data_IF_060558102142
#
_entry.id   IF_060558102142
#
_cell.length_a   1.000
_cell.length_b   1.000
_cell.length_c   1.000
_cell.angle_alpha   90.00
_cell.angle_beta   90.00
_cell.angle_gamma   90.00
#
_symmetry.space_group_name_H-M   'P 1'
#
loop_
_entity.id
_entity.type
_entity.pdbx_description
1 polymer ?
#
# COMPACT_ATOMS: atom_id res chain seq x y z
N UNK A 1 5.69 6.79 -13.64
CA UNK A 1 4.41 7.18 -12.98
C UNK A 1 3.81 8.32 -13.03
N UNK A 2 4.68 9.23 -13.16
CA UNK A 2 3.93 10.74 -12.97
C UNK A 2 3.12 11.39 -14.74
N UNK A 3 3.10 10.82 -15.56
CA UNK A 3 2.22 11.15 -16.31
C UNK A 3 0.94 10.46 -15.99
N UNK A 4 0.74 9.66 -15.90
CA UNK A 4 -0.28 8.48 -15.79
C UNK A 4 -1.31 9.27 -14.18
N UNK A 5 -0.73 10.32 -13.50
CA UNK A 5 -1.81 10.34 -12.21
C UNK A 5 -2.74 11.08 -12.19
N UNK A 6 -3.99 10.70 -11.48
CA UNK A 6 -4.93 11.43 -11.64
C UNK A 6 -4.83 12.08 -10.17
N UNK A 7 -5.41 13.47 -10.06
CA UNK A 7 -5.08 14.27 -9.21
C UNK A 7 -6.70 14.27 -8.26
N UNK A 8 -6.98 14.00 -7.26
CA UNK A 8 -8.30 13.71 -6.81
C UNK A 8 -8.23 14.29 -4.73
N UNK A 9 -9.18 14.00 -3.96
CA UNK A 9 -8.96 13.71 -2.71
C UNK A 9 -9.71 12.91 -2.09
N UNK A 10 -9.53 12.05 -1.07
CA UNK A 10 -9.99 11.52 -0.49
C UNK A 10 -11.86 11.64 -0.13
N UNK A 11 -12.16 12.93 0.11
CA UNK A 11 -13.70 13.08 0.21
C UNK A 11 -14.43 12.78 -1.24
N UNK A 12 -13.83 13.72 -2.46
CA UNK A 12 -14.23 13.60 -3.30
C UNK A 12 -14.47 12.34 -3.94
N UNK A 13 -13.58 11.30 -3.79
CA UNK A 13 -13.44 9.84 -3.66
C UNK A 13 -14.77 9.15 -2.97
N UNK A 14 -14.83 9.60 -2.37
CA UNK A 14 -16.13 9.12 -1.15
C UNK A 14 -17.33 9.34 -1.60
N UNK A 15 -17.45 10.68 -2.08
CA UNK A 15 -18.47 10.98 -2.26
C UNK A 15 -19.28 10.47 -3.59
N UNK A 16 -18.40 10.68 -4.44
CA UNK A 16 -18.57 10.55 -6.15
C UNK A 16 -18.59 8.82 -5.86
N UNK A 17 -17.82 8.47 -5.56
CA UNK A 17 -17.49 6.35 -6.31
C UNK A 17 -18.25 6.09 -5.10
N UNK A 18 -18.24 6.36 -4.01
CA UNK A 18 -18.80 5.41 -2.13
C UNK A 18 -20.18 5.58 -1.91
N UNK A 19 -20.56 7.04 -2.05
CA UNK A 19 -21.64 7.78 -1.83
C UNK A 19 -22.81 8.22 -3.25
N UNK A 20 -22.62 8.98 -4.24
CA UNK A 20 -23.43 8.37 -5.33
C UNK A 20 -23.46 7.21 -6.04
N UNK A 21 -22.63 7.06 -6.67
CA UNK A 21 -21.93 5.84 -7.34
C UNK A 21 -22.75 4.58 -6.59
N UNK A 22 -22.01 4.43 -5.44
CA UNK A 22 -22.75 3.11 -4.35
C UNK A 22 -22.33 1.74 -4.90
N UNK A 23 -21.25 1.36 -5.80
CA UNK A 23 -21.49 0.64 -6.13
C UNK A 23 -21.17 -0.54 -4.88
N UNK A 24 -20.56 -0.28 -3.80
CA UNK A 24 -20.44 -2.03 -3.14
C UNK A 24 -21.65 -1.57 -2.26
N UNK A 25 -22.86 -0.86 -2.69
CA UNK A 25 -24.19 -1.16 -1.52
C UNK A 25 -24.13 -0.67 -0.07
N UNK A 26 -23.20 0.16 0.49
CA UNK A 26 -23.05 0.47 1.58
C UNK A 26 -22.93 1.97 1.79
N UNK A 27 -22.52 2.83 0.76
CA UNK A 27 -22.82 4.13 0.67
C UNK A 27 -21.74 4.78 1.31
N UNK A 28 -20.32 3.75 1.75
CA UNK A 28 -18.84 4.07 2.17
C UNK A 28 -18.04 3.68 1.07
N UNK A 29 -16.89 4.15 0.70
CA UNK A 29 -15.49 3.72 -0.12
C UNK A 29 -14.64 3.17 1.22
N UNK A 30 -14.53 1.73 0.46
CA UNK A 30 -14.15 1.15 1.03
C UNK A 30 -12.90 1.04 0.89
N UNK A 31 -11.55 1.27 1.64
CA UNK A 31 -10.07 1.52 1.17
C UNK A 31 -9.61 1.03 2.26
N UNK A 32 -8.26 0.11 1.29
CA UNK A 32 -7.17 -0.43 2.56
C UNK A 32 -5.84 0.55 2.93
N UNK A 33 -5.76 0.15 4.12
CA UNK A 33 -4.67 1.02 4.29
C UNK A 33 -3.15 0.01 4.99
N UNK A 34 -2.06 0.30 4.21
CA UNK A 34 -1.44 -0.45 4.67
C UNK A 34 -0.39 0.54 6.23
N UNK A 35 -0.50 -0.36 7.42
CA UNK A 35 0.04 0.52 8.05
C UNK A 35 0.96 1.02 8.48
N UNK A 36 2.09 -0.56 7.91
CA UNK A 36 3.92 0.00 8.42
C UNK A 36 4.31 0.95 7.51
N UNK A 37 3.28 1.53 6.50
CA UNK A 37 3.82 2.85 6.18
C UNK A 37 3.01 4.10 7.01
N UNK A 38 2.24 3.84 7.68
CA UNK A 38 1.86 5.15 8.21
C UNK A 38 2.31 5.16 9.77
N UNK A 39 2.90 3.90 9.82
CA UNK A 39 3.56 4.10 11.39
C UNK A 39 5.21 4.51 10.90
N UNK A 40 6.17 4.17 9.88
CA UNK A 40 7.05 4.52 9.36
C UNK A 40 7.22 6.15 9.43
N UNK A 41 5.83 6.74 8.77
CA UNK A 41 5.71 8.31 8.62
C UNK A 41 5.97 8.70 9.71
N UNK A 42 5.32 8.20 10.92
CA UNK A 42 4.69 8.70 12.35
C UNK A 42 5.92 9.12 12.81
N UNK A 43 7.02 7.59 12.92
CA UNK A 43 8.24 7.08 13.33
C UNK A 43 9.52 8.25 12.50
N UNK A 44 8.99 9.08 11.46
CA UNK A 44 9.97 9.86 10.91
C UNK A 44 9.61 10.96 11.46
N UNK A 45 8.36 11.51 11.38
CA UNK A 45 7.97 12.72 12.45
C UNK A 45 8.62 13.10 13.34
N UNK A 46 8.76 11.66 14.52
CA UNK A 46 9.24 11.76 15.75
C UNK A 46 10.31 11.78 15.79
N UNK A 47 11.38 11.13 14.93
CA UNK A 47 12.62 11.45 14.59
C UNK A 47 12.96 12.96 13.93
N UNK A 48 12.73 13.23 13.53
CA UNK A 48 13.04 14.44 13.59
C UNK A 48 12.60 15.67 14.24
N UNK A 49 11.48 15.25 15.35
CA UNK A 49 11.63 16.08 16.50
C UNK A 49 12.46 15.40 17.65
N UNK A 50 13.40 15.03 17.11
CA UNK A 50 14.37 14.36 18.32
C UNK A 50 13.76 13.37 19.20
N UNK A 51 12.61 12.49 18.76
CA UNK A 51 12.18 11.88 19.50
C UNK A 51 12.27 10.42 19.04
N UNK A 52 12.50 9.72 20.42
CA UNK A 52 12.77 7.87 19.63
C UNK A 52 12.07 6.95 20.52
N UNK A 53 12.00 5.88 20.12
CA UNK A 53 11.00 5.01 21.10
C UNK A 53 12.25 4.10 22.51
N UNK A 54 11.72 4.67 23.88
CA UNK A 54 9.81 3.81 24.32
C UNK A 54 9.24 6.07 24.14
N UNK A 55 10.14 6.84 23.77
CA UNK A 55 9.52 7.81 24.14
C UNK A 55 8.32 8.56 23.53
N UNK A 56 8.65 7.89 22.23
CA UNK A 56 7.95 7.87 20.85
C UNK A 56 6.59 7.32 20.76
N UNK A 57 6.17 6.55 21.62
CA UNK A 57 5.16 5.78 21.93
C UNK A 57 3.84 6.80 22.05
N UNK A 58 3.72 7.33 23.02
CA UNK A 58 2.36 8.08 23.11
C UNK A 58 2.55 9.56 21.72
N UNK A 59 3.29 10.09 21.65
CA UNK A 59 3.57 10.79 20.27
C UNK A 59 2.97 10.75 18.63
N UNK A 60 3.12 9.04 18.67
CA UNK A 60 3.01 8.19 17.31
C UNK A 60 1.66 8.30 17.95
N UNK A 61 0.84 7.46 19.06
CA UNK A 61 -0.71 7.29 18.98
C UNK A 61 -1.20 8.50 18.84
N UNK A 62 -0.80 9.69 19.38
CA UNK A 62 -1.52 10.70 19.43
C UNK A 62 -1.57 11.47 17.67
N UNK A 63 -0.60 11.14 16.86
CA UNK A 63 -0.51 11.34 15.50
C UNK A 63 -1.42 10.35 15.09
N UNK A 64 -1.24 8.82 14.60
CA UNK A 64 -2.35 8.67 14.85
C UNK A 64 -3.58 8.26 15.46
N UNK A 65 -4.53 8.82 16.36
CA UNK A 65 -5.81 9.25 16.25
C UNK A 65 -5.93 10.81 16.17
N UNK A 66 -5.36 11.59 15.73
CA UNK A 66 -5.78 12.57 14.78
C UNK A 66 -5.66 12.26 13.45
N UNK A 67 -5.01 11.53 12.95
CA UNK A 67 -5.21 10.72 11.60
C UNK A 67 -6.97 10.11 11.45
N UNK A 68 -7.19 8.96 12.54
CA UNK A 68 -8.26 8.29 12.69
C UNK A 68 -9.69 9.35 12.76
N UNK A 69 -9.36 10.91 13.04
CA UNK A 69 -10.31 11.96 13.66
C UNK A 69 -10.18 12.41 12.16
N UNK A 70 -9.22 12.51 11.39
CA UNK A 70 -9.23 13.20 9.99
C UNK A 70 -10.31 12.23 9.24
N UNK A 71 -9.96 11.09 9.07
CA UNK A 71 -10.43 9.79 8.08
C UNK A 71 -12.23 9.67 8.44
N UNK A 72 -12.34 9.71 9.79
CA UNK A 72 -13.73 10.08 10.06
C UNK A 72 -15.02 11.00 9.22
N UNK A 73 -14.15 12.10 8.80
CA UNK A 73 -14.74 13.46 8.38
C UNK A 73 -15.70 13.22 6.96
N UNK A 74 -15.16 11.37 6.25
CA UNK A 74 -15.85 11.29 5.13
C UNK A 74 -16.17 9.88 4.93
N UNK A 75 -17.15 9.40 4.27
CA UNK A 75 -17.69 8.36 4.14
C UNK A 75 -17.48 7.22 3.80
N UNK A 76 -16.15 6.97 4.18
CA UNK A 76 -15.06 6.02 4.30
C UNK A 76 -15.11 5.11 5.32
N UNK A 77 -14.93 3.42 4.84
CA UNK A 77 -14.55 2.19 5.60
C UNK A 77 -12.97 1.67 5.37
N UNK A 78 -12.17 2.17 6.39
CA UNK A 78 -10.99 1.48 6.18
C UNK A 78 -10.65 0.11 6.68
N UNK A 79 -9.89 0.03 6.15
CA UNK A 79 -9.39 -2.12 6.35
C UNK A 79 -8.04 -1.77 6.49
N UNK A 80 -7.25 -1.51 7.92
CA UNK A 80 -5.85 -1.65 7.78
C UNK A 80 -5.42 -2.91 7.94
N UNK A 81 -4.52 -3.31 7.41
CA UNK A 81 -3.77 -4.49 7.17
C UNK A 81 -2.37 -4.64 7.45
N UNK A 82 -1.73 -5.43 8.48
CA UNK A 82 -0.58 -5.22 9.27
C UNK A 82 0.42 -6.44 8.39
N UNK A 83 1.66 -6.41 8.62
CA UNK A 83 2.27 -7.49 8.05
C UNK A 83 1.94 -8.86 8.94
N UNK A 84 2.52 -9.89 8.51
CA UNK A 84 2.29 -11.25 9.35
C UNK A 84 3.69 -11.61 9.51
N UNK A 85 3.71 -12.65 10.27
CA UNK A 85 4.92 -13.54 10.89
C UNK A 85 5.84 -14.18 9.42
N UNK A 86 5.58 -14.32 8.60
CA UNK A 86 6.07 -14.86 7.37
C UNK A 86 6.79 -13.78 6.29
N UNK A 87 6.82 -12.53 7.15
CA UNK A 87 7.18 -11.56 6.14
C UNK A 87 9.03 -11.72 5.96
N UNK A 88 9.28 -11.29 5.04
CA UNK A 88 10.90 -11.19 4.83
C UNK A 88 11.35 -10.37 6.01
N UNK A 89 12.78 -11.08 6.31
CA UNK A 89 13.65 -10.31 7.46
C UNK A 89 14.11 -9.27 6.85
N UNK A 90 14.84 -9.59 5.31
CA UNK A 90 15.65 -8.78 4.91
C UNK A 90 14.84 -7.69 4.33
N UNK A 91 14.91 -6.31 3.74
CA UNK A 91 14.21 -6.12 2.46
C UNK A 91 15.35 -4.73 1.94
N UNK A 92 15.46 -4.80 0.81
CA UNK A 92 16.52 -3.62 0.02
C UNK A 92 18.05 -3.89 0.77
N UNK A 93 18.65 -5.00 1.38
CA UNK A 93 19.73 -5.52 2.01
C UNK A 93 20.17 -4.24 3.34
N UNK A 94 18.67 -4.33 3.72
CA UNK A 94 18.84 -4.13 5.16
C UNK A 94 17.63 -5.08 6.16
N UNK A 95 18.32 -5.24 7.28
CA UNK A 95 17.07 -6.21 8.31
C UNK A 95 15.99 -4.80 8.56
N UNK A 96 14.47 -5.96 8.53
CA UNK A 96 13.67 -5.36 8.95
C UNK A 96 13.47 -4.93 10.28
N UNK A 97 13.23 -3.76 10.76
CA UNK A 97 12.59 -3.53 11.68
C UNK A 97 11.14 -3.62 12.38
N UNK A 98 10.83 -4.47 13.64
CA UNK A 98 9.92 -4.45 13.91
C UNK A 98 9.44 -3.44 14.74
N UNK A 99 7.77 -2.76 14.27
CA UNK A 99 7.14 -1.80 15.31
C UNK A 99 7.49 -2.79 17.13
N UNK A 100 7.52 -2.22 18.17
CA UNK A 100 6.97 -2.86 19.12
C UNK A 100 5.70 -3.29 19.33
N UNK A 101 5.48 -4.55 19.63
CA UNK A 101 4.28 -5.58 20.21
C UNK A 101 3.10 -4.27 20.75
N UNK A 102 3.83 -4.07 21.78
CA UNK A 102 3.19 -2.58 22.48
C UNK A 102 2.03 -1.86 21.92
N UNK A 103 2.80 -1.31 20.99
CA UNK A 103 2.13 -0.05 20.18
C UNK A 103 0.99 -0.65 19.13
N UNK A 104 1.93 -1.73 18.45
CA UNK A 104 0.42 -2.38 17.24
C UNK A 104 -0.64 -2.65 18.12
N UNK A 105 -0.63 -3.36 19.34
CA UNK A 105 -1.52 -3.46 19.83
C UNK A 105 -2.83 -2.23 20.23
N UNK A 106 -2.20 -0.87 20.72
CA UNK A 106 -2.42 0.02 20.89
C UNK A 106 -3.13 1.03 19.75
N UNK A 107 -2.35 0.21 18.50
CA UNK A 107 -2.94 1.27 17.26
C UNK A 107 -4.33 0.31 16.77
N UNK A 108 -4.59 -1.16 16.92
CA UNK A 108 -5.06 -1.94 16.72
C UNK A 108 -6.27 -1.52 17.66
N UNK A 109 -6.79 -1.24 18.84
CA UNK A 109 -7.50 -0.97 19.54
C UNK A 109 -8.13 -0.01 19.44
N UNK A 110 -6.94 1.45 19.05
CA UNK A 110 -7.64 2.46 18.59
C UNK A 110 -8.75 2.64 16.90
N UNK A 111 -7.87 1.59 16.21
CA UNK A 111 -8.69 0.96 14.64
C UNK A 111 -9.74 0.76 15.25
N UNK A 112 -10.48 -0.70 15.74
CA UNK A 112 -11.54 -1.08 16.83
C UNK A 112 -12.41 0.07 17.15
N UNK A 113 -11.76 0.99 17.74
CA UNK A 113 -13.05 2.44 18.91
C UNK A 113 -13.04 3.18 17.88
N UNK A 114 -12.97 3.32 16.35
CA UNK A 114 -13.27 4.26 15.92
C UNK A 114 -14.14 3.34 14.73
N UNK A 115 -14.18 2.40 14.88
CA UNK A 115 -15.45 1.68 13.73
C UNK A 115 -14.54 1.07 12.67
N UNK A 116 -13.41 1.12 12.73
CA UNK A 116 -12.81 0.77 11.77
C UNK A 116 -12.28 -0.69 11.59
N UNK A 117 -12.00 -1.39 10.60
CA UNK A 117 -11.51 -2.93 10.54
C UNK A 117 -9.94 -3.02 10.30
N UNK A 118 -9.57 -4.01 10.94
CA UNK A 118 -7.71 -4.27 10.60
C UNK A 118 -8.01 -5.90 10.61
N UNK A 119 -6.65 -6.24 9.70
CA UNK A 119 -6.66 -7.90 9.12
C UNK A 119 -5.14 -7.40 9.31
N UNK A 120 -4.37 -9.11 9.33
CA UNK A 120 -3.20 -9.45 9.82
C UNK A 120 -3.20 -10.34 8.54
N UNK A 121 -2.26 -9.66 7.54
CA UNK A 121 -1.52 -10.49 6.27
C UNK A 121 -0.66 -11.67 6.86
N UNK A 122 -0.57 -12.97 5.96
CA UNK A 122 0.19 -13.95 6.75
C UNK A 122 1.86 -13.37 6.08
N UNK A 123 1.73 -12.54 5.28
CA UNK A 123 3.85 -11.88 4.87
C UNK A 123 3.21 -10.49 5.06
N UNK A 124 3.19 -10.38 3.84
CA UNK A 124 3.40 -8.54 3.47
C UNK A 124 1.93 -7.91 3.17
N UNK A 125 1.94 -6.85 3.94
CA UNK A 125 0.71 -6.11 4.05
C UNK A 125 -0.08 -5.37 2.72
N UNK A 126 1.14 -5.18 1.75
CA UNK A 126 1.21 -5.00 0.80
C UNK A 126 0.47 -5.85 -0.55
N UNK A 127 1.44 -6.75 0.00
CA UNK A 127 0.80 -7.93 -1.08
C UNK A 127 -1.01 -8.52 -0.89
N UNK A 128 -1.12 -8.58 0.44
CA UNK A 128 -2.70 -8.48 0.59
C UNK A 128 -3.11 -7.64 0.28
N UNK A 129 -3.35 -6.50 0.38
CA UNK A 129 -4.20 -5.42 0.00
C UNK A 129 -4.05 -4.91 -1.37
N UNK A 130 -2.93 -5.69 -2.48
CA UNK A 130 -3.09 -5.75 -4.11
C UNK A 130 -4.37 -6.98 -4.39
N UNK A 131 -4.13 -7.77 -3.42
CA UNK A 131 -4.83 -9.07 -3.94
C UNK A 131 -6.92 -8.88 -3.36
N UNK A 132 -6.37 -8.20 -2.12
CA UNK A 132 -7.84 -7.80 -1.75
C UNK A 132 -8.68 -6.36 -3.12
N UNK A 133 -7.78 -5.72 -3.52
CA UNK A 133 -8.42 -4.56 -4.49
C UNK A 133 -8.28 -5.41 -6.04
N UNK A 134 -7.31 -6.13 -6.32
CA UNK A 134 -7.50 -6.90 -7.51
C UNK A 134 -8.65 -7.84 -7.72
N UNK A 135 -9.52 -8.38 -6.14
CA UNK A 135 -10.87 -9.11 -6.56
C UNK A 135 -11.68 -8.49 -5.88
N UNK A 136 -11.43 -7.17 -6.10
CA UNK A 136 -12.61 -6.14 -5.86
C UNK A 136 -13.10 -5.81 -4.88
N UNK A 137 -12.67 -6.52 -3.60
CA UNK A 137 -13.48 -5.95 -2.26
C UNK A 137 -12.96 -4.58 -1.83
N UNK A 138 -12.01 -4.08 -1.93
CA UNK A 138 -11.50 -2.61 -1.84
C UNK A 138 -11.28 -1.56 -3.12
N UNK A 139 -11.82 -0.62 -2.85
CA UNK A 139 -11.84 0.52 -4.05
C UNK A 139 -10.68 1.17 -4.60
N UNK A 140 -9.71 1.04 -3.44
CA UNK A 140 -8.42 1.43 -3.58
C UNK A 140 -7.55 0.82 -2.52
N UNK A 141 -5.79 1.44 -2.75
CA UNK A 141 -4.85 1.20 -1.21
C UNK A 141 -4.64 2.61 -1.32
N UNK A 142 -4.70 2.96 -0.03
CA UNK A 142 -3.59 3.79 0.71
C UNK A 142 -2.19 3.67 1.52
N UNK A 143 -1.35 4.02 0.22
CA UNK A 143 0.02 3.72 0.25
C UNK A 143 0.64 4.96 -0.49
N UNK A 144 2.21 5.15 0.11
CA UNK A 144 2.65 5.69 -0.08
C UNK A 144 3.93 5.13 -1.48
N UNK A 145 3.90 3.74 -1.04
CA UNK A 145 4.75 2.73 -1.74
C UNK A 145 4.50 2.15 -3.45
N UNK A 146 4.74 2.05 -4.02
CA UNK A 146 4.77 1.39 -5.23
C UNK A 146 4.60 -0.31 -5.45
N UNK A 147 4.96 -0.96 -4.48
CA UNK A 147 4.95 -2.64 -4.31
C UNK A 147 3.74 -3.10 -4.99
N UNK A 148 2.45 -2.47 -4.58
CA UNK A 148 1.35 -2.44 -4.18
C UNK A 148 1.06 -2.43 -5.75
N UNK A 149 1.89 -1.43 -6.63
CA UNK A 149 1.47 -2.23 -8.10
C UNK A 149 2.38 -3.07 -8.88
N UNK A 150 2.99 -3.49 -8.05
CA UNK A 150 3.82 -4.69 -8.84
C UNK A 150 3.21 -6.09 -8.45
N UNK A 151 2.95 -6.16 -6.90
CA UNK A 151 1.61 -7.01 -6.29
C UNK A 151 0.31 -7.30 -7.38
N UNK A 152 0.01 -6.28 -8.34
CA UNK A 152 -1.50 -6.30 -9.35
C UNK A 152 -2.25 -5.51 -8.65
N UNK A 153 -2.49 -4.79 -7.87
CA UNK A 153 -3.30 -3.75 -7.58
C UNK A 153 -3.92 -2.88 -8.25
N UNK A 154 -4.87 -2.62 -8.45
CA UNK A 154 -5.77 -1.97 -9.82
C UNK A 154 -6.01 -0.15 -9.69
N UNK A 155 -5.65 0.05 -7.92
CA UNK A 155 -5.40 1.48 -7.31
C UNK A 155 -5.06 1.84 -6.36
N UNK A 156 -3.98 2.73 -6.69
CA UNK A 156 -3.35 3.17 -5.68
C UNK A 156 -3.48 4.58 -5.35
N UNK A 157 -3.81 4.87 -3.89
CA UNK A 157 -3.79 6.39 -3.65
C UNK A 157 -2.83 6.82 -2.66
N UNK A 158 -2.19 7.62 -3.54
CA UNK A 158 -0.82 7.98 -2.69
C UNK A 158 -0.72 9.48 -1.92
N UNK A 159 -0.71 9.45 -0.72
CA UNK A 159 -1.26 10.79 -0.20
C UNK A 159 0.29 11.54 0.90
N UNK A 160 0.75 12.53 0.76
CA UNK A 160 1.61 13.13 1.32
C UNK A 160 1.55 13.19 2.66
N UNK A 161 2.53 12.60 3.71
CA UNK A 161 2.52 13.14 5.02
C UNK A 161 1.40 13.12 6.17
N UNK A 162 1.09 13.62 6.53
CA UNK A 162 -0.60 13.46 7.47
C UNK A 162 -1.66 13.82 7.07
N UNK A 163 -1.74 13.02 5.69
CA UNK A 163 -3.00 13.87 5.03
C UNK A 163 -4.79 14.34 5.95
N UNK A 164 -5.12 15.44 5.33
CA UNK A 164 -6.41 15.52 5.63
C UNK A 164 -7.59 14.92 4.37
N UNK A 165 -8.85 14.45 4.81
CA UNK A 165 -9.54 13.79 3.69
C UNK A 165 -9.92 14.66 2.73
N UNK A 166 -9.48 15.54 2.74
CA UNK A 166 -9.63 17.26 1.84
C UNK A 166 -8.22 17.45 0.53
N UNK A 167 -7.53 16.76 1.36
CA UNK A 167 -5.89 17.12 0.66
C UNK A 167 -6.05 16.84 -0.57
N UNK A 168 -5.19 17.01 -1.52
CA UNK A 168 -5.13 16.28 -2.86
C UNK A 168 -4.01 15.33 -2.94
N UNK A 169 -4.57 14.36 -3.20
CA UNK A 169 -3.84 12.69 -3.22
C UNK A 169 -3.90 12.36 -4.73
N UNK A 170 -2.71 11.56 -5.00
CA UNK A 170 -2.11 11.26 -6.35
C UNK A 170 -2.86 9.70 -6.74
N UNK A 171 -3.91 9.18 -6.90
CA UNK A 171 -4.40 8.05 -7.56
C UNK A 171 -3.63 7.63 -8.67
N UNK A 172 -3.31 6.06 -8.94
CA UNK A 172 -2.68 5.88 -9.77
C UNK A 172 -3.55 4.25 -10.28
N UNK A 173 -4.17 4.36 -11.28
CA UNK A 173 -4.59 2.85 -11.55
C UNK A 173 -4.18 2.22 -12.45
N UNK A 174 -4.10 0.49 -12.57
CA UNK A 174 -3.10 0.13 -13.69
C UNK A 174 -3.49 0.72 -15.15
N UNK A 175 -4.88 0.25 -15.00
CA UNK A 175 -5.32 1.15 -16.66
C UNK A 175 -4.70 2.22 -17.12
N UNK A 176 -4.89 3.20 -16.37
CA UNK A 176 -4.03 4.36 -16.89
C UNK A 176 -2.60 4.40 -16.46
N UNK A 177 -1.82 3.62 -15.66
CA UNK A 177 -0.49 3.38 -15.91
C UNK A 177 -0.07 2.41 -17.20
N UNK A 178 -0.95 1.54 -17.53
CA UNK A 178 -0.75 0.66 -18.91
C UNK A 178 -1.08 1.40 -20.56
N UNK A 179 -2.07 2.86 -20.18
CA UNK A 179 -2.56 3.01 -21.32
C UNK A 179 -1.86 4.32 -21.52
N UNK A 180 -1.23 5.36 -20.49
CA UNK A 180 -0.94 6.39 -20.75
C UNK A 180 0.23 6.52 -21.66
N UNK A 181 0.56 7.43 -22.45
CA UNK A 181 1.46 7.73 -23.49
C UNK A 181 2.90 8.06 -22.73
N UNK A 182 4.36 7.67 -22.79
CA UNK A 182 5.21 7.83 -21.81
C UNK A 182 5.17 6.81 -21.01
N UNK A 183 4.02 6.49 -20.15
CA UNK A 183 4.29 5.16 -19.14
C UNK A 183 3.98 3.44 -20.25
N UNK A 184 3.05 3.35 -20.91
CA UNK A 184 3.17 2.34 -21.21
C UNK A 184 3.05 0.95 -20.19
N UNK A 185 3.47 0.94 -19.08
CA UNK A 185 3.54 -0.27 -18.58
C UNK A 185 2.54 -0.90 -18.21
N UNK A 186 2.57 -2.66 -18.76
CA UNK A 186 1.49 -3.87 -17.79
C UNK A 186 2.21 -3.87 -16.31
N UNK A 187 1.40 -4.89 -15.87
CA UNK A 187 1.88 -5.48 -14.43
C UNK A 187 3.17 -6.53 -14.55
N UNK A 188 3.03 -7.06 -15.61
CA UNK A 188 4.54 -7.47 -16.69
C UNK A 188 5.88 -6.65 -16.64
N UNK A 189 5.57 -5.73 -16.97
CA UNK A 189 6.32 -4.86 -17.16
C UNK A 189 7.13 -3.80 -15.77
N UNK A 190 5.80 -3.95 -14.88
CA UNK A 190 6.21 -3.18 -13.50
C UNK A 190 7.42 -4.19 -13.04
N UNK A 191 6.71 -5.23 -12.86
CA UNK A 191 7.71 -6.70 -12.33
C UNK A 191 9.11 -6.22 -12.94
N UNK A 192 9.27 -6.42 -14.33
CA UNK A 192 10.32 -6.18 -14.88
C UNK A 192 11.02 -5.41 -14.24
N UNK A 193 10.60 -3.45 -14.47
CA UNK A 193 10.73 -2.64 -14.07
C UNK A 193 11.63 -2.61 -12.26
N UNK A 194 10.95 -3.37 -11.45
CA UNK A 194 11.01 -3.93 -10.01
C UNK A 194 12.78 -4.26 -10.04
N UNK A 195 12.21 -5.30 -11.01
CA UNK A 195 13.73 -6.77 -10.79
C UNK A 195 14.61 -5.93 -11.69
N UNK A 196 15.04 -4.88 -12.31
CA UNK A 196 15.79 -4.10 -13.11
C UNK A 196 16.44 -3.28 -12.21
N UNK A 197 15.57 -2.38 -11.57
CA UNK A 197 15.93 -1.24 -10.92
C UNK A 197 15.92 -1.15 -9.64
N UNK A 198 15.28 -2.89 -8.97
CA UNK A 198 15.76 -2.79 -7.50
C UNK A 198 14.58 -2.32 -7.03
N UNK A 199 13.50 -3.78 -6.26
CA UNK A 199 12.74 -3.61 -5.35
C UNK A 199 12.89 -4.06 -3.57
N UNK A 200 12.09 -4.54 -3.34
CA UNK A 200 11.99 -5.35 -2.42
C UNK A 200 12.24 -6.38 -2.05
N UNK A 201 12.97 -7.19 -3.10
CA UNK A 201 13.38 -8.66 -2.94
C UNK A 201 14.72 -8.66 -3.43
N UNK A 202 14.74 -7.10 -4.42
CA UNK A 202 16.46 -7.73 -4.57
C UNK A 202 17.04 -5.89 -4.83
N UNK A 203 18.30 -5.69 -5.33
CA UNK A 203 19.18 -4.57 -5.61
C UNK A 203 18.80 -4.16 -6.68
N UNK A 204 18.25 -4.88 -7.99
CA UNK A 204 18.54 -4.62 -9.04
C UNK A 204 19.65 -4.98 -9.55
N UNK A 205 19.97 -4.82 -11.20
CA UNK A 205 21.23 -4.55 -12.18
C UNK A 205 21.67 -3.42 -11.83
N UNK A 206 23.34 -3.53 -11.04
CA UNK A 206 23.87 -2.25 -10.47
C UNK A 206 23.86 -1.56 -12.37
N UNK A 207 24.37 -0.18 -12.36
CA UNK A 207 24.10 0.79 -13.40
C UNK A 207 22.85 0.49 -14.50
N UNK A 208 21.92 -0.30 -14.12
CA UNK A 208 20.15 0.14 -14.85
C UNK A 208 19.61 0.78 -14.21
N UNK A 209 19.18 1.82 -14.44
CA UNK A 209 18.46 2.84 -14.62
C UNK A 209 17.16 3.12 -14.84
N UNK A 210 16.16 3.55 -14.04
CA UNK A 210 14.99 4.05 -13.94
C UNK A 210 14.74 3.96 -15.65
N UNK A 211 15.16 4.70 -16.53
CA UNK A 211 15.23 4.90 -18.17
C UNK A 211 15.19 3.47 -19.16
N UNK A 212 16.60 2.65 -18.48
CA UNK A 212 16.45 1.76 -19.44
C UNK A 212 15.63 0.57 -18.72
N UNK A 213 15.38 0.74 -17.25
CA UNK A 213 14.34 -0.15 -17.08
C UNK A 213 13.27 -0.29 -17.88
N UNK A 214 13.04 0.79 -17.49
CA UNK A 214 11.47 1.58 -17.86
C UNK A 214 10.92 0.89 -19.87
N UNK A 215 12.74 1.41 -20.63
CA UNK A 215 12.70 1.24 -22.02
C UNK A 215 12.38 -0.37 -22.42
N UNK A 216 12.95 -1.45 -21.17
CA UNK A 216 13.84 -2.71 -21.37
C UNK A 216 11.54 -3.11 -21.09
N UNK A 217 11.21 -2.68 -20.38
CA UNK A 217 9.82 -3.21 -19.53
C UNK A 217 8.81 -3.01 -20.98
N UNK A 218 9.12 -1.71 -21.55
CA UNK A 218 7.82 -1.90 -22.95
C UNK A 218 8.24 -2.46 -24.13
N UNK A 219 9.53 -2.84 -23.88
CA UNK A 219 10.23 -4.14 -25.00
C UNK A 219 9.33 -5.27 -25.24
N UNK A 220 8.93 -5.72 -24.11
CA UNK A 220 8.00 -6.91 -23.68
C UNK A 220 9.20 -7.96 -22.93
N UNK A 221 10.00 -7.30 -22.66
CA UNK A 221 11.12 -8.47 -21.88
C UNK A 221 10.43 -8.68 -20.72
N UNK A 222 9.41 -8.07 -19.89
CA UNK A 222 8.38 -8.63 -18.65
C UNK A 222 7.48 -9.55 -19.12
N UNK A 223 6.80 -9.23 -19.98
CA UNK A 223 5.85 -10.13 -20.82
C UNK A 223 6.53 -11.73 -20.58
N UNK A 224 7.61 -11.37 -21.56
CA UNK A 224 8.63 -13.42 -22.02
C UNK A 224 8.68 -14.04 -20.52
N UNK A 225 9.21 -12.52 -19.51
CA UNK A 225 9.79 -13.57 -18.83
C UNK A 225 8.30 -13.98 -17.33
N UNK A 226 7.13 -13.25 -17.06
CA UNK A 226 6.28 -13.50 -16.84
C UNK A 226 6.00 -15.25 -17.13
N UNK A 227 5.78 -14.92 -18.52
CA UNK A 227 5.19 -16.24 -19.71
C UNK A 227 6.07 -17.42 -19.16
N UNK A 228 7.73 -17.43 -19.14
CA UNK A 228 8.31 -18.52 -18.66
C UNK A 228 7.99 -19.07 -17.73
N UNK A 229 8.05 -18.09 -16.03
CA UNK A 229 7.90 -18.20 -14.90
C UNK A 229 6.64 -18.93 -14.69
N UNK A 230 5.77 -18.42 -15.35
CA UNK A 230 4.36 -19.31 -14.70
C UNK A 230 3.96 -20.32 -15.80
N UNK A 231 4.21 -20.72 -16.61
CA UNK A 231 4.12 -21.84 -17.44
C UNK A 231 5.00 -22.68 -18.27
N UNK A 232 6.09 -23.03 -17.29
CA UNK A 232 7.67 -23.64 -17.77
C UNK A 232 7.53 -24.40 -16.61
N UNK A 233 8.16 -25.52 -16.76
CA UNK A 233 8.48 -26.73 -15.71
C UNK A 233 10.06 -26.07 -15.75
N UNK A 234 10.85 -26.78 -14.49
CA UNK A 234 12.31 -26.28 -14.30
C UNK A 234 13.10 -26.64 -15.70
N UNK A 235 12.99 -27.30 -16.03
CA UNK A 235 14.31 -27.18 -17.27
C UNK A 235 13.90 -27.04 -18.05
N UNK A 236 12.73 -26.88 -18.75
CA UNK A 236 12.78 -25.48 -19.90
C UNK A 236 13.14 -24.11 -19.87
N UNK A 237 12.40 -23.83 -18.29
CA UNK A 237 12.28 -22.73 -17.22
C UNK A 237 13.87 -22.33 -18.05
N UNK A 238 14.80 -22.86 -17.17
CA UNK A 238 15.95 -22.97 -17.54
C UNK A 238 16.93 -22.22 -18.87
N UNK A 239 16.12 -23.43 -19.70
CA UNK A 239 16.81 -22.90 -21.66
C UNK A 239 16.24 -21.33 -21.81
N UNK A 240 15.04 -21.15 -21.37
CA UNK A 240 13.84 -20.13 -21.73
C UNK A 240 14.82 -18.54 -21.39
N UNK A 241 15.25 -19.21 -19.99
CA UNK A 241 15.94 -17.76 -19.05
C UNK A 241 17.06 -17.52 -19.77
N UNK A 242 17.68 -18.84 -20.24
CA UNK A 242 19.34 -18.35 -20.79
C UNK A 242 19.01 -18.00 -22.36
N UNK A 243 18.08 -17.87 -23.22
CA UNK A 243 17.86 -17.50 -24.58
C UNK A 243 17.42 -15.98 -23.74
N UNK A 244 16.00 -15.41 -23.12
CA UNK A 244 16.15 -14.59 -22.57
C UNK A 244 17.00 -13.77 -21.95
N UNK A 245 17.86 -14.26 -21.19
CA UNK A 245 19.45 -13.49 -20.75
C UNK A 245 20.43 -12.97 -22.17
N UNK A 246 20.38 -13.36 -23.09
CA UNK A 246 21.19 -13.80 -24.14
C UNK A 246 20.87 -11.99 -24.72
N UNK A 247 19.09 -12.34 -25.06
CA UNK A 247 18.35 -11.38 -26.01
C UNK A 247 18.34 -9.96 -25.33
N UNK A 248 18.79 -9.95 -23.61
CA UNK A 248 18.67 -8.61 -23.10
C UNK A 248 19.84 -8.34 -23.49
N UNK A 249 21.51 -8.97 -23.20
CA UNK A 249 22.17 -8.54 -23.01
C UNK A 249 23.05 -8.17 -24.57
N UNK A 250 21.90 -8.63 -25.49
CA UNK A 250 21.99 -8.10 -27.05
C UNK A 250 20.97 -7.26 -27.48
N UNK A 251 19.95 -7.04 -26.50
CA UNK A 251 19.65 -5.27 -26.89
C UNK A 251 20.10 -4.57 -26.16
N UNK A 252 20.67 -4.55 -25.13
CA UNK A 252 21.37 -3.56 -24.10
C UNK A 252 22.99 -3.47 -25.09
N UNK A 253 22.92 -4.07 -25.74
CA UNK A 253 24.77 -4.11 -26.36
C UNK A 253 24.57 -3.29 -27.07
N UNK A 254 23.36 -3.80 -28.65
CA UNK A 254 23.35 -3.45 -30.34
C UNK A 254 22.08 -2.14 -30.33
N UNK A 255 20.98 -1.93 -28.74
CA UNK A 255 19.90 -1.52 -29.38
C UNK A 255 19.24 -1.93 -30.42
N UNK A 256 19.44 -3.05 -31.35
CA UNK A 256 18.71 -2.93 -32.45
C UNK A 256 17.33 -2.84 -32.46
N UNK A 257 16.65 -3.03 -31.95
CA UNK A 257 14.95 -2.13 -32.07
C UNK A 257 15.08 -1.21 -31.30
N UNK A 258 16.11 -0.12 -31.53
CA UNK A 258 15.52 1.22 -30.85
C UNK A 258 14.91 1.56 -29.92
N UNK A 259 15.17 0.50 -28.91
CA UNK A 259 14.06 1.11 -27.53
C UNK A 259 14.67 1.56 -26.47
N UNK A 260 16.54 1.76 -26.61
CA UNK A 260 17.12 2.22 -25.21
C UNK A 260 17.10 3.85 -26.41
N UNK A 261 17.89 4.72 -25.58
CA UNK A 261 18.35 6.09 -25.84
C UNK A 261 19.30 5.71 -26.55
N UNK A 262 20.28 4.66 -25.91
CA UNK A 262 22.08 4.20 -26.45
C UNK A 262 22.13 3.21 -26.29
N UNK A 263 23.24 2.96 -27.03
CA UNK A 263 23.56 0.96 -26.60
C UNK A 263 24.98 1.43 -25.13
N UNK A 264 24.68 0.00 -24.16
CA UNK A 264 24.87 0.11 -23.36
C UNK A 264 25.75 -1.35 -22.81
N UNK A 265 26.66 -1.13 -23.54
CA UNK A 265 27.98 -2.32 -23.86
C UNK A 265 28.45 -2.64 -22.76
N UNK A 266 28.67 -1.51 -21.59
CA UNK A 266 29.42 -2.10 -20.39
C UNK A 266 28.09 -2.69 -19.20
N UNK A 267 27.55 -2.18 -19.32
CA UNK A 267 25.65 -2.86 -18.46
C UNK A 267 26.05 -4.40 -19.47
N UNK A 268 25.91 -4.44 -19.97
CA UNK A 268 25.47 -5.81 -20.81
C UNK A 268 26.65 -7.23 -20.93
N UNK A 269 27.90 -6.57 -20.52
CA UNK A 269 28.96 -7.08 -20.21
C UNK A 269 28.56 -7.30 -18.22
N UNK A 270 28.04 -6.10 -17.54
CA UNK A 270 28.11 -6.45 -16.12
C UNK A 270 27.15 -7.77 -16.16
N UNK A 271 25.90 -7.68 -16.61
CA UNK A 271 24.52 -8.65 -16.29
C UNK A 271 24.73 -10.02 -15.76
N UNK A 272 24.95 -10.73 -14.21
CA UNK A 272 25.04 -11.83 -14.26
C UNK A 272 24.41 -12.89 -14.98
N UNK A 273 25.50 -14.06 -15.43
CA UNK A 273 24.60 -15.06 -15.65
C UNK A 273 22.97 -15.19 -14.81
N UNK A 274 23.40 -15.41 -13.29
CA UNK A 274 22.33 -15.83 -12.17
C UNK A 274 20.83 -14.78 -12.72
N UNK A 275 21.07 -13.94 -13.36
CA UNK A 275 20.11 -12.82 -13.35
C UNK A 275 18.87 -13.13 -14.48
N UNK A 276 17.51 -12.72 -13.99
CA UNK A 276 17.33 -12.63 -13.50
C UNK A 276 17.15 -13.69 -12.00
N UNK A 277 17.32 -13.34 -10.43
CA UNK A 277 16.27 -14.41 -9.25
C UNK A 277 15.55 -14.89 -9.85
N UNK A 278 15.52 -16.18 -10.18
CA UNK A 278 14.13 -16.29 -10.43
C UNK A 278 12.69 -16.52 -9.00
N UNK A 279 13.53 -16.60 -8.40
CA UNK A 279 13.24 -17.22 -6.28
C UNK A 279 12.57 -15.56 -6.45
N UNK A 280 13.36 -14.31 -6.43
CA UNK A 280 12.96 -13.34 -5.95
C UNK A 280 11.60 -12.44 -7.30
N UNK A 281 11.73 -13.05 -8.32
CA UNK A 281 11.00 -12.62 -9.27
C UNK A 281 9.47 -13.40 -9.22
N UNK A 282 9.60 -14.68 -8.79
CA UNK A 282 8.21 -15.55 -7.74
C UNK A 282 8.17 -14.55 -7.02
N UNK A 283 8.34 -14.34 -5.89
CA UNK A 283 7.57 -13.27 -4.97
C UNK A 283 6.64 -12.55 -5.43
N UNK A 284 6.84 -11.72 -5.99
CA UNK A 284 5.85 -10.77 -7.03
C UNK A 284 4.65 -11.46 -7.48
N UNK A 285 5.00 -12.14 -8.45
CA UNK A 285 4.07 -13.41 -9.04
C UNK A 285 2.97 -13.93 -8.23
N UNK A 286 3.93 -14.44 -7.22
CA UNK A 286 3.14 -16.05 -6.00
C UNK A 286 3.13 -14.91 -5.37
N UNK A 287 2.78 -13.91 -4.18
CA UNK A 287 2.80 -13.32 -3.08
C UNK A 287 1.97 -14.35 -2.02
N UNK A 288 2.48 -14.25 -1.05
CA UNK A 288 2.21 -15.24 0.11
C UNK A 288 0.66 -14.51 0.54
N UNK A 289 -0.53 -14.48 0.54
CA UNK A 289 -1.59 -13.72 0.50
C UNK A 289 -2.29 -14.85 0.99
N UNK A 290 -3.80 -14.57 2.13
CA UNK A 290 -4.53 -15.37 3.03
C UNK A 290 -5.53 -16.11 1.33
N UNK A 291 -5.02 -15.73 0.44
CA UNK A 291 -6.01 -16.51 -0.80
C UNK A 291 -5.08 -17.70 -1.15
N UNK A 292 -3.82 -18.25 -0.97
CA UNK A 292 -2.99 -19.51 -0.94
C UNK A 292 -3.90 -20.58 -0.53
N UNK A 293 -3.95 -21.57 -1.16
CA UNK A 293 -4.56 -22.90 -0.56
C UNK A 293 -3.59 -23.16 0.73
N UNK A 294 -2.59 -23.33 0.84
CA UNK A 294 -2.22 -23.22 2.10
C UNK A 294 -2.36 -22.32 3.40
N UNK A 295 -2.62 -21.30 3.53
CA UNK A 295 -3.51 -20.35 4.22
C UNK A 295 -4.81 -20.06 3.82
N UNK A 296 -5.62 -21.05 3.57
CA UNK A 296 -7.16 -20.99 3.64
C UNK A 296 -7.95 -21.16 4.99
N UNK A 297 -8.84 -20.28 4.91
CA UNK A 297 -9.47 -19.85 6.31
C UNK A 297 -8.98 -18.87 7.20
N UNK A 298 -7.56 -18.01 6.33
CA UNK A 298 -7.24 -16.88 7.29
C UNK A 298 -7.64 -15.58 6.40
N UNK A 299 -8.55 -15.93 5.13
CA UNK A 299 -9.28 -14.32 4.86
C UNK A 299 -9.92 -14.05 5.62
N UNK A 300 -9.91 -12.60 5.38
CA UNK A 300 -10.45 -11.77 6.23
C UNK A 300 -12.14 -11.39 5.78
N UNK A 301 -12.91 -11.46 6.58
CA UNK A 301 -14.75 -11.43 6.72
C UNK A 301 -14.87 -9.93 6.09
N UNK A 302 -14.95 -10.03 4.66
CA UNK A 302 -15.37 -8.90 3.64
C UNK A 302 -16.48 -8.33 3.29
N UNK A 303 -17.39 -8.66 4.86
CA UNK A 303 -18.40 -8.14 4.77
C UNK A 303 -18.67 -6.67 5.43
N UNK A 304 -17.68 -6.12 5.15
CA UNK A 304 -17.06 -4.41 5.50
C UNK A 304 -18.19 -3.63 5.76
N UNK A 305 -19.23 -3.38 6.48
CA UNK A 305 -20.32 -2.06 7.11
C UNK A 305 -19.79 -1.09 7.62
N UNK A 306 -19.88 0.23 7.23
CA UNK A 306 -19.67 1.18 7.70
C UNK A 306 -20.47 0.98 9.46
N UNK A 307 -19.26 1.95 11.07
CA UNK A 307 -20.04 1.14 12.07
C UNK A 307 -19.54 2.38 12.35
N UNK A 308 -20.60 2.83 13.74
CA UNK A 308 -20.26 3.70 14.53
C UNK A 308 -18.74 3.72 15.44
N UNK A 309 -18.13 5.09 15.61
CA UNK A 309 -17.49 5.05 16.65
C UNK A 309 -17.82 4.89 18.30
N UNK A 310 -16.60 3.96 18.87
CA UNK A 310 -17.27 3.94 20.49
C UNK A 310 -16.68 5.31 21.44
N UNK A 311 -17.15 6.38 21.57
CA UNK A 311 -17.31 7.43 22.21
C UNK A 311 -16.58 6.91 23.54
N UNK A 312 -17.23 5.86 24.33
CA UNK A 312 -16.92 5.29 25.51
C UNK A 312 -15.61 4.84 25.57
N UNK A 313 -15.46 3.98 24.86
CA UNK A 313 -13.56 3.17 24.56
C UNK A 313 -12.80 3.97 24.28
N UNK A 314 -13.17 5.18 23.48
CA UNK A 314 -11.97 6.28 22.23
C UNK A 314 -11.90 7.48 23.56
N UNK A 315 -12.99 7.57 24.78
CA UNK A 315 -12.81 8.49 25.70
C UNK A 315 -11.65 8.15 27.26
N UNK A 316 -12.06 6.81 27.36
CA UNK A 316 -10.71 5.95 28.25
C UNK A 316 -9.73 5.76 27.80
N UNK A 317 -9.63 5.66 26.04
CA UNK A 317 -7.78 5.05 25.74
C UNK A 317 -7.50 6.65 25.68
N UNK A 318 -8.18 7.57 25.13
CA UNK A 318 -7.36 8.77 25.76
C UNK A 318 -7.33 9.72 27.07
N UNK A 319 -7.77 8.95 27.93
CA UNK A 319 -7.59 9.10 29.38
C UNK A 319 -6.53 8.65 29.96
N UNK A 320 -6.58 7.17 29.98
CA UNK A 320 -5.62 6.05 30.43
C UNK A 320 -4.53 6.47 29.22
N UNK A 321 -4.34 6.62 28.20
CA UNK A 321 -2.83 7.13 27.31
C UNK A 321 -2.51 8.38 27.18
N UNK A 322 -3.41 9.13 26.77
CA UNK A 322 -3.13 10.47 27.02
C UNK A 322 -2.62 11.63 27.98
N UNK A 323 -3.33 10.97 29.29
CA UNK A 323 -3.59 11.64 29.77
C UNK A 323 -4.52 13.02 30.52
N UNK A 324 -5.31 12.55 29.15
CA UNK A 324 -6.37 13.62 28.91
C UNK A 324 -6.98 14.10 30.06
N UNK A 325 -7.52 14.88 30.65
CA UNK A 325 -9.16 15.44 31.97
C UNK A 325 -9.29 16.67 31.76
N UNK A 326 -10.81 16.73 32.22
CA UNK A 326 -11.38 17.73 32.23
C UNK A 326 -11.10 18.37 33.26
N UNK A 327 -10.06 18.29 34.68
CA UNK A 327 -9.83 18.42 35.85
C UNK A 327 -8.43 19.62 35.92
N UNK A 328 -8.19 20.05 34.82
CA UNK A 328 -7.06 21.34 34.62
C UNK A 328 -7.31 22.31 33.51
N UNK A 329 -6.23 23.30 33.52
CA UNK A 329 -6.16 24.54 32.47
C UNK A 329 -7.81 24.31 31.31
N UNK A 330 -8.26 25.19 31.32
CA UNK A 330 -9.76 25.63 29.95
C UNK A 330 -9.26 25.78 28.76
N UNK A 331 -7.66 26.09 28.66
CA UNK A 331 -7.77 25.72 27.26
C UNK A 331 -6.69 24.33 26.86
N UNK A 332 -6.96 23.27 27.53
CA UNK A 332 -6.39 21.69 26.99
C UNK A 332 -7.50 20.54 27.42
N UNK A 333 -8.25 20.63 27.82
CA UNK A 333 -9.18 19.51 28.37
C UNK A 333 -9.65 18.71 27.12
N UNK A 334 -9.64 17.56 27.52
CA UNK A 334 -10.31 16.18 26.93
C UNK A 334 -11.72 17.12 25.78
N UNK A 335 -13.22 17.26 26.68
CA UNK A 335 -13.96 17.71 25.71
C UNK A 335 -13.42 18.76 25.05
N UNK A 336 -12.61 20.09 24.85
CA UNK A 336 -12.31 20.45 23.91
C UNK A 336 -11.52 20.18 22.66
N UNK A 337 -11.04 19.06 23.19
CA UNK A 337 -10.43 18.16 21.84
C UNK A 337 -11.10 17.63 21.05
N UNK A 338 -12.02 16.74 22.03
CA UNK A 338 -13.01 16.19 21.12
C UNK A 338 -14.17 17.27 20.24
N UNK A 339 -14.09 18.22 20.66
CA UNK A 339 -15.22 19.14 19.90
C UNK A 339 -14.44 19.98 18.55
N UNK A 340 -12.92 19.60 18.66
CA UNK A 340 -12.32 20.48 17.59
C UNK A 340 -11.95 19.38 16.58
N UNK A 341 -11.99 17.97 17.23
CA UNK A 341 -11.05 17.63 15.99
C UNK A 341 -12.48 16.10 15.72
N UNK A 342 -13.09 15.20 16.93
CA UNK A 342 -13.55 14.26 16.95
C UNK A 342 -15.24 14.57 16.62
N UNK A 343 -15.86 15.20 17.01
CA UNK A 343 -17.24 14.98 16.91
C UNK A 343 -17.94 15.06 15.69
N UNK A 344 -17.11 15.98 14.85
CA UNK A 344 -17.90 16.46 13.17
C UNK A 344 -17.50 14.69 12.65
N UNK A 345 -16.57 14.48 12.76
CA UNK A 345 -16.54 12.57 12.36
C UNK A 345 -17.15 11.86 13.09
N UNK A 346 -17.73 12.15 14.11
CA UNK A 346 -18.86 11.08 14.71
C UNK A 346 -20.16 10.80 14.02
N UNK A 347 -20.44 12.69 14.20
CA UNK A 347 -21.41 12.71 13.55
C UNK A 347 -21.93 12.02 12.38
N UNK A 348 -21.01 12.42 11.68
CA UNK A 348 -20.42 11.75 10.04
C UNK A 348 -20.90 10.18 10.39
N UNK A 349 -20.13 9.81 10.82
CA UNK A 349 -20.04 8.24 10.97
C UNK A 349 -21.73 7.36 11.50
N UNK A 350 -21.96 8.23 12.51
CA UNK A 350 -23.32 7.87 12.89
C UNK A 350 -24.09 7.73 11.67
N UNK A 351 -24.49 9.21 10.60
CA UNK A 351 -24.78 9.69 9.66
C UNK A 351 -25.13 8.11 8.55
N UNK A 352 -23.32 7.98 8.24
CA UNK A 352 -23.31 7.05 7.25
C UNK A 352 -23.78 5.59 7.95
N UNK A 353 -23.78 4.83 8.57
CA UNK A 353 -24.03 3.65 9.72
C UNK A 353 -25.58 2.96 9.58
N UNK A 354 -26.46 4.21 9.18
CA UNK A 354 -27.72 3.65 9.14
C UNK A 354 -27.58 3.30 7.71
N UNK A 355 -28.44 1.42 8.22
CA UNK A 355 -27.97 1.02 6.76
C UNK A 355 -29.22 2.30 5.46
N UNK A 356 -29.34 1.38 4.51
CA UNK A 356 -29.99 1.55 3.38
C UNK A 356 -31.89 1.26 3.53
N UNK A 357 -32.12 0.40 4.79
CA UNK A 357 -33.10 0.01 4.92
C UNK A 357 -34.05 0.81 5.58
N UNK A 358 -33.86 2.32 6.06
CA UNK A 358 -34.49 3.43 6.25
C UNK A 358 -34.80 4.21 5.20
N UNK A 359 -34.40 4.05 3.75
CA UNK A 359 -34.69 5.07 2.75
C UNK A 359 -35.74 4.56 1.83
N UNK A 360 -36.41 3.12 2.09
CA UNK A 360 -37.05 2.49 0.96
C UNK A 360 -38.53 2.62 1.74
#
# INVERSE_FOLDING_TARGET
LKPAVEYTSVINLATVEGFQRNSSGTRSLLLGVDISILLESCAATLRTAGLRLPWAEIPALKIFFYQLCQFSKAPITLIFVFDGPLRPTFKRGKQVIHCPTSLTEHVKNLIVHFGYYYHEAPAEAEAELAKLNALGYLYGILTDDSDALVFGAQRVIRTTGSPTVNDVCHMYTADQIENTAGVGLSTDGLLLFAVLSGGDYNTGLARCGPVIAHSLALGGFGKRLVEALTSLGEVTLRRALNGWHEDLRAQLRTNSAGLLPCRYGSLAASVPDTFPNVAHARRYLNPLTSWLPEYSGLEPDTNWLPREPHIRDITAFCVDRFGWTDSGDFSSGLLKRFRRNLWAGVAHRMLSSVGPSFLN
#
